data_IF_071453007907
#
_entry.id   IF_071453007907
#
_cell.length_a   1.000
_cell.length_b   1.000
_cell.length_c   1.000
_cell.angle_alpha   90.00
_cell.angle_beta   90.00
_cell.angle_gamma   90.00
#
_symmetry.space_group_name_H-M   'P 1'
#
loop_
_entity.id
_entity.type
_entity.pdbx_description
1 polymer ?
#
# COMPACT_ATOMS: atom_id res chain seq x y z
N UNK A 1 -30.31 5.74 44.40
CA UNK A 1 -29.36 4.87 43.90
C UNK A 1 -29.73 3.80 43.43
N UNK A 2 -30.79 2.74 43.18
CA UNK A 2 -31.42 2.00 42.54
C UNK A 2 -31.25 1.90 40.62
N UNK A 3 -31.82 3.15 40.16
CA UNK A 3 -31.80 3.83 39.07
C UNK A 3 -30.12 4.07 38.56
N UNK A 4 -29.53 4.88 39.42
CA UNK A 4 -28.25 5.03 39.05
C UNK A 4 -27.10 3.77 38.79
N UNK A 5 -27.14 2.72 39.61
CA UNK A 5 -26.70 1.86 39.87
C UNK A 5 -26.86 0.71 38.22
N UNK A 6 -28.29 0.95 38.09
CA UNK A 6 -28.55 0.08 36.94
C UNK A 6 -27.73 0.77 35.72
N UNK A 7 -28.23 2.17 35.51
CA UNK A 7 -26.99 3.23 34.44
C UNK A 7 -26.00 2.18 34.16
N UNK A 8 -25.28 2.43 35.79
CA UNK A 8 -23.70 2.22 35.40
C UNK A 8 -22.82 0.63 34.88
N UNK A 9 -23.84 -0.14 35.81
CA UNK A 9 -24.01 -1.60 34.88
C UNK A 9 -24.25 -2.14 34.01
N UNK A 10 -25.33 -1.05 33.33
CA UNK A 10 -25.37 -1.01 31.85
C UNK A 10 -24.41 -1.01 30.99
N UNK A 11 -24.24 0.34 31.02
CA UNK A 11 -22.73 1.50 30.78
C UNK A 11 -21.89 0.26 30.57
N UNK A 12 -21.37 -0.24 32.30
CA UNK A 12 -19.92 -1.27 32.39
C UNK A 12 -20.55 -2.19 31.09
N UNK A 13 -21.57 -2.93 31.15
CA UNK A 13 -21.91 -3.71 30.18
C UNK A 13 -21.41 -4.08 29.10
N UNK A 14 -22.12 -2.81 28.46
CA UNK A 14 -22.18 -2.36 26.93
C UNK A 14 -20.32 -2.11 26.35
N UNK A 15 -19.70 -1.61 27.98
CA UNK A 15 -18.00 -1.56 27.24
C UNK A 15 -17.59 -2.59 27.42
N UNK A 16 -18.33 -3.61 28.07
CA UNK A 16 -17.39 -4.82 27.99
C UNK A 16 -17.86 -5.71 26.74
N UNK A 17 -18.96 -5.41 26.16
CA UNK A 17 -19.36 -6.40 24.67
C UNK A 17 -18.74 -5.43 23.37
N UNK A 18 -18.36 -4.16 23.84
CA UNK A 18 -17.53 -3.22 23.02
C UNK A 18 -16.10 -3.32 23.15
N UNK A 19 -15.74 -3.99 24.08
CA UNK A 19 -13.99 -4.74 24.42
C UNK A 19 -13.75 -5.65 23.63
N UNK A 20 -15.01 -6.58 24.37
CA UNK A 20 -14.41 -8.07 23.37
C UNK A 20 -15.02 -8.01 21.70
N UNK A 21 -15.46 -7.28 21.39
CA UNK A 21 -15.69 -7.24 19.80
C UNK A 21 -14.40 -6.29 19.48
N UNK A 22 -13.85 -5.64 20.11
CA UNK A 22 -12.20 -4.24 19.40
C UNK A 22 -11.42 -5.36 19.72
N UNK A 23 -11.05 -6.93 20.44
CA UNK A 23 -10.46 -7.66 20.35
C UNK A 23 -9.99 -8.25 19.48
N UNK A 24 -11.03 -8.51 19.08
CA UNK A 24 -11.25 -9.85 17.86
C UNK A 24 -10.99 -9.08 16.55
N UNK A 25 -11.17 -7.74 16.33
CA UNK A 25 -10.77 -6.69 14.96
C UNK A 25 -9.58 -6.77 14.70
N UNK A 26 -8.98 -5.89 16.30
CA UNK A 26 -7.69 -5.90 16.01
C UNK A 26 -6.47 -7.18 16.18
N UNK A 27 -7.20 -8.37 16.53
CA UNK A 27 -5.86 -9.80 16.59
C UNK A 27 -5.73 -9.94 14.85
N UNK A 28 -4.32 -9.78 14.33
CA UNK A 28 -4.07 -9.74 13.10
C UNK A 28 -4.22 -11.38 12.96
N UNK A 29 -5.06 -11.87 12.16
CA UNK A 29 -4.55 -13.50 11.75
C UNK A 29 -3.42 -13.62 10.69
N UNK A 30 -2.41 -14.87 11.40
CA UNK A 30 -0.84 -14.36 10.89
C UNK A 30 -1.10 -16.13 10.63
N UNK A 31 -1.09 -16.77 8.94
CA UNK A 31 -0.93 -18.05 8.95
C UNK A 31 0.64 -18.37 8.59
N UNK A 32 0.80 -19.49 8.91
CA UNK A 32 2.02 -20.10 8.78
C UNK A 32 1.96 -20.85 7.26
N UNK A 33 0.98 -21.56 6.61
CA UNK A 33 0.98 -21.86 4.75
C UNK A 33 -0.20 -21.65 5.07
N UNK A 34 -0.49 -20.92 3.13
CA UNK A 34 -1.57 -20.69 2.65
C UNK A 34 -1.41 -21.11 1.52
N UNK A 35 -2.65 -21.67 0.83
CA UNK A 35 -2.48 -22.27 -0.47
C UNK A 35 -2.71 -21.53 -1.70
N UNK A 36 -3.44 -20.48 -1.34
CA UNK A 36 -3.90 -18.83 -2.10
C UNK A 36 -3.74 -17.90 -1.10
N UNK A 37 -2.70 -17.22 -2.18
CA UNK A 37 -2.23 -16.00 -1.49
C UNK A 37 -3.45 -14.57 -1.56
N UNK A 38 -3.38 -13.72 -0.21
CA UNK A 38 -4.37 -12.28 -0.71
C UNK A 38 -3.10 -11.38 -0.58
N UNK A 39 -3.73 -10.21 -1.81
CA UNK A 39 -2.74 -8.87 -1.87
C UNK A 39 -4.14 -8.37 -1.44
N UNK A 40 -3.48 -7.00 -0.71
CA UNK A 40 -4.10 -5.69 -0.54
C UNK A 40 -3.26 -4.71 -1.65
N UNK A 41 -3.78 -3.58 -1.83
CA UNK A 41 -2.88 -2.42 -2.57
C UNK A 41 -3.48 -1.27 -1.15
N UNK A 42 -1.93 -0.51 -1.27
CA UNK A 42 -2.22 0.60 -0.63
C UNK A 42 -0.60 1.06 -1.14
N UNK A 43 -0.71 2.70 -0.36
CA UNK A 43 0.57 3.84 -0.23
C UNK A 43 1.40 3.27 0.19
N UNK A 44 2.48 3.52 -1.00
CA UNK A 44 3.81 2.79 -0.33
C UNK A 44 4.65 3.14 0.55
N UNK A 45 4.96 1.97 1.30
CA UNK A 45 5.69 2.19 2.30
C UNK A 45 7.17 2.15 2.46
N UNK A 46 7.78 3.35 3.19
CA UNK A 46 9.11 2.99 2.92
C UNK A 46 10.05 1.80 2.95
N UNK A 47 11.42 1.95 1.83
CA UNK A 47 11.79 0.63 2.18
C UNK A 47 12.42 0.37 3.14
N UNK A 48 12.78 1.52 3.91
CA UNK A 48 14.02 0.93 5.14
C UNK A 48 12.88 0.34 6.58
N UNK A 49 11.47 0.57 5.88
CA UNK A 49 11.11 -0.02 7.32
C UNK A 49 10.76 -1.72 6.85
N UNK A 50 11.34 -2.44 8.15
CA UNK A 50 11.25 -3.63 8.53
C UNK A 50 9.24 -3.99 8.63
N UNK A 51 8.09 -4.31 7.67
CA UNK A 51 6.72 -4.43 7.54
C UNK A 51 6.77 -5.86 8.29
N UNK A 52 7.94 -6.56 8.94
CA UNK A 52 7.44 -7.74 10.01
C UNK A 52 7.35 -7.32 11.10
N UNK A 53 8.33 -6.76 11.55
CA UNK A 53 8.83 -5.99 12.65
C UNK A 53 7.98 -5.06 13.12
N UNK A 54 7.09 -4.44 12.01
CA UNK A 54 6.13 -3.29 12.69
C UNK A 54 4.86 -3.60 12.68
N UNK A 55 4.56 -4.78 12.07
CA UNK A 55 2.89 -5.40 11.96
C UNK A 55 1.94 -4.69 11.26
N UNK A 56 2.71 -4.40 10.13
CA UNK A 56 1.65 -3.59 9.57
C UNK A 56 -0.17 -4.39 9.61
N UNK A 57 -0.82 -3.80 10.00
CA UNK A 57 -2.03 -4.36 9.85
C UNK A 57 -3.24 -3.80 8.92
N UNK A 58 -3.82 -5.30 7.82
CA UNK A 58 -4.65 -4.45 7.76
C UNK A 58 -6.22 -4.82 8.07
N UNK A 59 -6.97 -4.13 8.05
CA UNK A 59 -8.37 -4.14 9.19
C UNK A 59 -9.03 -4.81 7.36
N UNK A 60 -10.00 -6.15 8.68
CA UNK A 60 -11.17 -7.04 8.04
C UNK A 60 -12.59 -6.06 8.37
N UNK A 61 -13.58 -6.35 8.59
CA UNK A 61 -14.62 -5.59 8.95
C UNK A 61 -14.46 -4.79 9.89
N UNK A 62 -14.96 -3.77 10.28
CA UNK A 62 -15.03 -3.27 11.73
C UNK A 62 -16.15 -3.29 12.68
N UNK A 63 -16.32 -2.72 13.87
CA UNK A 63 -17.53 -2.83 14.51
C UNK A 63 -18.80 -3.29 13.94
N UNK A 64 -19.74 -4.32 14.28
CA UNK A 64 -20.83 -4.34 13.49
C UNK A 64 -21.11 -3.86 12.27
N UNK A 65 -20.20 -4.22 11.27
CA UNK A 65 -20.13 -4.08 9.56
C UNK A 65 -20.12 -2.80 9.42
N UNK A 66 -19.66 -1.94 10.20
CA UNK A 66 -19.52 -0.79 10.11
C UNK A 66 -18.45 -0.07 8.99
N UNK A 67 -17.11 -0.89 8.78
CA UNK A 67 -16.66 -0.87 7.93
C UNK A 67 -16.10 -1.83 6.81
N UNK A 68 -16.46 -1.62 5.66
CA UNK A 68 -16.50 -2.54 4.84
C UNK A 68 -14.86 -2.87 4.53
N UNK A 69 -14.19 -4.07 5.51
CA UNK A 69 -12.85 -4.47 5.42
C UNK A 69 -11.80 -4.29 4.01
N UNK A 70 -10.69 -4.36 4.06
CA UNK A 70 -10.20 -3.53 2.84
C UNK A 70 -10.16 -4.87 1.52
N UNK A 71 -10.23 -4.29 0.62
CA UNK A 71 -10.36 -4.79 -0.96
C UNK A 71 -9.15 -5.34 -1.18
N UNK A 72 -9.47 -6.80 -1.41
CA UNK A 72 -8.44 -7.97 -1.46
C UNK A 72 -8.42 -8.13 -3.29
N UNK A 73 -7.21 -9.05 -3.36
CA UNK A 73 -6.92 -9.74 -5.00
C UNK A 73 -6.82 -11.32 -4.68
N UNK A 74 -6.88 -11.80 -5.56
CA UNK A 74 -6.63 -13.39 -5.79
C UNK A 74 -5.12 -13.57 -6.49
N UNK A 75 -4.79 -12.48 -7.21
CA UNK A 75 -3.66 -12.66 -8.02
C UNK A 75 -3.22 -10.88 -8.11
N UNK A 76 -1.61 -10.66 -8.38
CA UNK A 76 -0.84 -9.65 -8.62
C UNK A 76 -1.39 -8.84 -9.65
N UNK A 77 -1.72 -9.64 -10.88
CA UNK A 77 -2.71 -9.09 -11.75
C UNK A 77 -3.75 -8.42 -11.72
N UNK A 78 -4.74 -8.89 -11.05
CA UNK A 78 -5.76 -8.42 -10.76
C UNK A 78 -5.78 -7.03 -9.78
N UNK A 79 -4.71 -6.83 -9.22
CA UNK A 79 -4.65 -5.78 -8.14
C UNK A 79 -3.50 -4.76 -8.74
N UNK A 80 -2.86 -4.99 -9.91
CA UNK A 80 -2.61 -3.87 -10.64
C UNK A 80 -3.28 -3.52 -11.92
N UNK A 81 -4.50 -4.03 -12.35
CA UNK A 81 -5.49 -3.89 -13.45
C UNK A 81 -6.24 -3.04 -12.16
N UNK A 82 -6.55 -2.81 -10.85
CA UNK A 82 -7.35 -2.02 -10.03
C UNK A 82 -6.16 -0.87 -10.18
N UNK A 83 -5.11 -0.70 -9.89
CA UNK A 83 -4.14 0.26 -9.69
C UNK A 83 -4.19 1.00 -10.95
N UNK A 84 -4.07 0.63 -11.99
CA UNK A 84 -4.37 1.44 -13.09
C UNK A 84 -5.83 1.92 -13.80
N UNK A 85 -6.47 0.99 -13.37
CA UNK A 85 -7.90 1.81 -13.85
C UNK A 85 -8.30 2.58 -12.77
N UNK A 86 -8.28 3.05 -11.46
CA UNK A 86 -8.06 3.84 -10.84
C UNK A 86 -6.98 4.83 -10.51
N UNK A 87 -6.26 4.95 -11.57
CA UNK A 87 -4.73 6.08 -11.44
C UNK A 87 -4.15 5.74 -9.94
N UNK A 88 -4.16 4.90 -9.89
CA UNK A 88 -3.28 5.06 -8.05
C UNK A 88 -2.12 4.62 -8.10
N UNK A 89 -1.30 3.88 -9.89
CA UNK A 89 -0.28 3.81 -9.90
C UNK A 89 0.66 5.17 -9.56
N UNK A 90 -0.39 6.52 -9.99
CA UNK A 90 0.05 7.59 -10.14
C UNK A 90 0.12 8.07 -8.76
N UNK A 91 -0.19 7.97 -7.95
CA UNK A 91 -0.35 8.08 -6.40
C UNK A 91 0.62 7.38 -5.80
N UNK A 92 1.28 6.90 -6.02
CA UNK A 92 2.43 6.10 -5.60
C UNK A 92 2.09 4.72 -4.84
N UNK A 93 1.01 4.37 -5.16
CA UNK A 93 0.24 2.63 -4.73
C UNK A 93 0.98 1.61 -4.98
N UNK A 94 1.49 0.85 -4.04
CA UNK A 94 1.79 -0.76 -4.04
C UNK A 94 1.22 -1.81 -3.54
N UNK A 95 1.40 -2.52 -4.03
CA UNK A 95 1.15 -4.19 -3.95
C UNK A 95 1.56 -4.59 -3.58
N UNK A 96 0.76 -5.59 -1.96
CA UNK A 96 1.39 -6.10 -0.89
C UNK A 96 0.65 -7.36 -0.66
N UNK A 97 1.53 -8.47 -0.04
CA UNK A 97 1.16 -9.93 0.44
C UNK A 97 1.06 -9.89 1.45
N UNK A 98 -0.39 -10.15 1.79
CA UNK A 98 -1.17 -10.29 3.48
C UNK A 98 -0.91 -11.78 3.97
N UNK A 99 -0.13 -12.27 5.20
CA UNK A 99 -0.42 -13.29 5.97
C UNK A 99 -1.66 -14.07 5.86
N UNK A 100 -2.30 -14.15 5.16
CA UNK A 100 -3.66 -14.86 4.68
C UNK A 100 -4.30 -15.71 3.50
N UNK A 101 -4.96 -16.26 3.76
CA UNK A 101 -5.42 -17.05 2.72
C UNK A 101 -6.35 -16.39 1.82
N UNK A 102 -6.64 -16.23 0.21
CA UNK A 102 -7.79 -15.72 -0.30
C UNK A 102 -9.21 -16.54 -0.25
N UNK A 103 -9.09 -17.83 -0.03
CA UNK A 103 -10.05 -18.33 -0.50
C UNK A 103 -11.19 -18.37 1.12
N UNK A 104 -10.31 -18.26 2.41
CA UNK A 104 -10.58 -18.78 3.76
C UNK A 104 -10.81 -17.49 4.28
N UNK A 105 -10.25 -16.10 3.87
CA UNK A 105 -9.83 -15.32 4.44
C UNK A 105 -10.54 -13.83 4.30
N UNK A 106 -11.37 -14.14 2.67
CA UNK A 106 -12.34 -13.14 2.18
C UNK A 106 -13.71 -13.64 2.36
N UNK A 107 -14.26 -12.65 2.17
CA UNK A 107 -15.92 -12.59 1.49
C UNK A 107 -16.24 -11.74 0.40
N UNK A 108 -17.53 -11.67 0.43
CA UNK A 108 -17.96 -10.80 -1.11
C UNK A 108 -18.78 -9.91 -0.54
N UNK A 109 -18.39 -8.46 -1.06
CA UNK A 109 -19.78 -7.55 -0.53
C UNK A 109 -19.90 -6.72 -2.14
N UNK A 110 -20.91 -6.52 -2.60
CA UNK A 110 -21.32 -6.10 -3.55
C UNK A 110 -20.47 -6.83 -5.07
N UNK A 111 -20.32 -7.93 -4.47
CA UNK A 111 -19.56 -8.96 -5.98
C UNK A 111 -18.08 -8.44 -5.83
N UNK A 112 -17.11 -7.73 -4.60
CA UNK A 112 -15.69 -7.37 -4.53
C UNK A 112 -15.41 -8.28 -3.29
N UNK A 113 -14.40 -8.85 -3.65
CA UNK A 113 -13.72 -9.53 -2.48
C UNK A 113 -13.19 -8.54 -1.81
N UNK A 114 -13.47 -8.91 0.22
CA UNK A 114 -12.93 -7.86 1.49
C UNK A 114 -12.67 -9.06 2.39
N UNK A 115 -11.57 -8.53 2.99
CA UNK A 115 -11.11 -8.85 4.37
C UNK A 115 -12.16 -9.53 4.79
N UNK A 116 -12.05 -10.60 5.43
CA UNK A 116 -13.18 -11.31 6.54
C UNK A 116 -12.65 -11.17 7.64
N UNK A 117 -11.37 -10.82 8.37
CA UNK A 117 -10.36 -10.96 9.51
C UNK A 117 -8.98 -9.81 9.20
N UNK A 118 -9.00 -9.31 10.22
CA UNK A 118 -7.06 -8.32 10.00
C UNK A 118 -6.27 -9.28 9.71
N UNK A 119 -5.53 -9.19 8.77
CA UNK A 119 -4.11 -9.46 8.01
C UNK A 119 -2.92 -8.69 8.27
N UNK A 120 -1.89 -9.40 8.60
CA UNK A 120 -0.64 -8.18 8.49
C UNK A 120 0.12 -8.98 7.07
N UNK A 121 0.57 -7.27 6.78
CA UNK A 121 1.70 -7.55 5.58
C UNK A 121 2.45 -8.47 5.70
N UNK A 122 2.86 -8.95 4.92
CA UNK A 122 4.01 -9.98 5.11
C UNK A 122 5.29 -9.10 3.92
N UNK A 123 5.35 -8.74 3.25
CA UNK A 123 5.88 -7.80 2.10
C UNK A 123 5.09 -7.36 0.84
N UNK A 124 5.68 -6.60 0.57
CA UNK A 124 5.73 -5.62 -0.60
C UNK A 124 6.08 -6.61 -1.73
N UNK A 125 5.21 -6.80 -2.85
CA UNK A 125 5.19 -7.11 -3.85
C UNK A 125 5.85 -6.93 -4.85
N UNK A 126 5.02 -5.65 -5.61
CA UNK A 126 5.46 -4.61 -6.38
C UNK A 126 5.07 -2.87 -6.36
N UNK A 127 6.23 -2.13 -6.31
CA UNK A 127 6.66 -0.99 -6.30
C UNK A 127 5.81 -0.07 -7.52
N UNK A 128 5.18 0.82 -7.46
CA UNK A 128 4.97 1.56 -8.71
C UNK A 128 6.18 1.85 -9.29
N UNK A 129 6.34 2.12 -10.47
CA UNK A 129 7.31 2.04 -11.04
C UNK A 129 7.92 3.60 -11.52
N UNK A 130 6.98 4.58 -10.59
CA UNK A 130 7.74 6.02 -10.62
C UNK A 130 8.68 6.44 -9.71
N UNK A 131 9.24 5.47 -8.84
CA UNK A 131 10.34 5.61 -8.15
C UNK A 131 11.63 5.53 -9.01
N UNK A 132 11.88 5.41 -9.80
CA UNK A 132 13.29 5.38 -11.01
C UNK A 132 13.30 6.66 -11.79
N UNK A 133 12.96 7.70 -11.70
CA UNK A 133 13.09 8.65 -12.18
C UNK A 133 13.65 9.61 -11.19
N UNK A 134 14.75 9.69 -10.35
CA UNK A 134 15.96 10.62 -10.28
C UNK A 134 16.99 10.28 -9.66
N UNK A 135 17.72 9.21 -9.84
CA UNK A 135 19.36 9.37 -9.98
C UNK A 135 19.63 8.99 -11.35
N UNK A 136 20.16 9.79 -12.30
CA UNK A 136 21.14 9.02 -13.10
C UNK A 136 21.08 9.95 -14.56
N UNK A 137 19.97 11.01 -14.77
CA UNK A 137 20.03 11.59 -16.23
C UNK A 137 20.69 12.61 -15.96
N UNK A 138 22.28 13.04 -15.97
CA UNK A 138 23.01 13.99 -16.11
C UNK A 138 23.48 13.67 -17.60
N UNK A 139 22.38 14.36 -17.97
CA UNK A 139 22.35 14.61 -19.61
C UNK A 139 23.50 15.56 -19.86
N UNK A 140 25.14 14.77 -20.45
CA UNK A 140 25.61 15.58 -20.78
C UNK A 140 25.39 16.10 -22.49
N UNK A 141 24.77 17.08 -22.74
CA UNK A 141 24.18 17.57 -24.13
C UNK A 141 25.52 17.30 -25.24
N UNK A 142 25.16 16.68 -26.35
CA UNK A 142 26.01 16.50 -27.49
C UNK A 142 26.83 18.01 -27.77
N UNK A 143 28.39 18.18 -27.66
CA UNK A 143 28.95 19.68 -27.95
C UNK A 143 28.83 19.81 -29.38
N UNK A 144 28.14 20.85 -29.47
CA UNK A 144 27.73 21.48 -31.29
C UNK A 144 29.31 21.64 -32.12
N UNK A 145 29.75 21.21 -32.75
CA UNK A 145 30.83 21.73 -33.60
C UNK A 145 30.74 22.88 -34.43
N UNK A 146 31.05 23.77 -33.71
CA UNK A 146 31.52 25.39 -34.24
C UNK A 146 32.21 25.36 -35.68
N UNK A 147 31.62 25.42 -36.56
CA UNK A 147 32.20 25.74 -37.87
C UNK A 147 31.63 26.81 -38.11
N UNK A 148 32.68 27.99 -38.24
CA UNK A 148 32.83 28.97 -38.77
C UNK A 148 34.18 29.80 -39.32
N UNK A 149 33.86 29.50 -40.28
CA UNK A 149 35.14 30.43 -41.75
C UNK A 149 35.30 31.40 -40.65
N UNK A 150 36.27 31.50 -40.55
CA UNK A 150 37.07 32.62 -42.51
C UNK A 150 36.76 34.44 -42.05
N UNK A 151 38.04 34.86 -41.60
CA UNK A 151 38.64 36.58 -41.77
C UNK A 151 39.63 36.26 -42.01
N UNK A 152 40.21 36.81 -42.92
CA UNK A 152 41.79 36.80 -43.69
C UNK A 152 41.71 38.65 -42.89
N UNK A 153 42.95 38.99 -42.04
CA UNK A 153 43.23 40.19 -42.01
C UNK A 153 44.66 40.43 -42.59
N UNK A 154 45.00 41.39 -43.81
CA UNK A 154 46.64 41.67 -43.88
C UNK A 154 47.56 42.39 -43.40
N UNK A 155 48.91 42.57 -43.74
CA UNK A 155 49.63 43.69 -43.12
C UNK A 155 50.63 42.73 -41.68
N UNK A 156 51.55 43.00 -41.69
CA UNK A 156 52.81 43.21 -42.81
C UNK A 156 53.99 42.85 -41.50
N UNK A 157 55.18 43.22 -42.11
CA UNK A 157 56.68 43.37 -41.80
C UNK A 157 57.85 42.68 -41.11
N UNK A 158 58.69 42.16 -41.93
CA UNK A 158 60.17 42.39 -41.66
C UNK A 158 60.77 41.46 -40.61
N UNK A 159 61.95 40.64 -40.72
CA UNK A 159 62.98 40.50 -40.89
C UNK A 159 63.79 39.53 -41.51
#
# INVERSE_FOLDING_TARGET
>A
MRTFLIIVLSLALLALVAWQGTKEALTPLVRDHFEKPVYAVGEAIDPGIDLQAQQVVVFGPAFWGQYPGSRVFASIAEAERYLVENNKVIDGWAIYQLSGDFARDTYLENGLPHLNKSLTIMRLVKKPSMFNQDKGATTSLPAVPRETDGVRGPSTLSR
#
